data_IF_793898666623
#
_entry.id   IF_793898666623
#
_cell.length_a   1.000
_cell.length_b   1.000
_cell.length_c   1.000
_cell.angle_alpha   90.00
_cell.angle_beta   90.00
_cell.angle_gamma   90.00
#
_symmetry.space_group_name_H-M   'P 1'
#
loop_
_entity.id
_entity.type
_entity.pdbx_description
1 polymer ?
#
# COMPACT_ATOMS: atom_id res chain seq x y z
N UNK A 1 25.80 -17.34 13.98
CA UNK A 1 26.17 -17.43 12.59
C UNK A 1 25.54 -16.06 11.72
N UNK A 2 27.13 -15.24 12.18
CA UNK A 2 27.45 -13.67 11.44
C UNK A 2 27.70 -14.09 10.27
N UNK A 3 27.51 -13.76 9.52
CA UNK A 3 27.55 -12.96 7.95
C UNK A 3 26.58 -13.71 7.22
N UNK A 4 25.42 -13.98 7.43
CA UNK A 4 24.37 -13.69 5.99
C UNK A 4 23.49 -12.39 6.33
N UNK A 5 23.40 -11.51 5.08
CA UNK A 5 22.40 -10.57 5.11
C UNK A 5 20.86 -11.10 5.30
N UNK A 6 20.17 -9.87 5.98
CA UNK A 6 18.73 -10.66 6.11
C UNK A 6 18.08 -10.88 4.75
N UNK A 7 17.19 -11.42 4.92
CA UNK A 7 16.23 -12.24 3.90
C UNK A 7 15.17 -10.72 3.21
N UNK A 8 14.75 -10.35 4.58
CA UNK A 8 13.70 -8.79 4.82
C UNK A 8 14.20 -7.69 4.88
N UNK A 9 14.06 -6.49 3.50
CA UNK A 9 14.96 -5.36 4.13
C UNK A 9 13.57 -4.47 5.41
N UNK A 10 14.36 -3.93 6.55
CA UNK A 10 14.04 -3.27 7.61
C UNK A 10 12.88 -2.54 6.88
N UNK A 11 11.70 -2.14 7.54
CA UNK A 11 10.91 -0.86 7.27
C UNK A 11 11.33 0.60 6.85
N UNK A 12 12.25 0.64 7.93
CA UNK A 12 12.89 1.73 8.12
C UNK A 12 14.51 1.94 7.03
N UNK A 13 15.03 0.78 6.14
CA UNK A 13 15.85 0.65 5.25
C UNK A 13 15.47 0.78 3.99
N UNK A 14 14.04 0.45 4.28
CA UNK A 14 13.18 0.11 2.77
C UNK A 14 13.58 1.74 1.83
N UNK A 15 13.80 1.80 0.57
CA UNK A 15 13.71 2.96 -0.22
C UNK A 15 12.32 3.28 -0.51
N UNK A 16 12.49 4.52 -0.40
CA UNK A 16 11.15 5.19 -0.67
C UNK A 16 11.27 6.27 -1.89
N UNK A 17 10.65 6.49 -2.90
CA UNK A 17 10.59 7.74 -3.78
C UNK A 17 9.50 8.81 -3.22
N UNK A 18 10.37 10.11 -2.51
CA UNK A 18 9.57 10.61 -1.78
C UNK A 18 9.44 11.94 -2.93
N UNK A 19 8.13 12.43 -3.67
CA UNK A 19 7.91 13.18 -4.44
C UNK A 19 7.10 14.42 -4.46
N UNK A 20 6.32 13.77 -3.51
CA UNK A 20 5.80 14.97 -2.25
C UNK A 20 6.75 16.15 -1.17
N UNK A 21 6.78 17.19 -1.80
CA UNK A 21 7.25 18.40 -1.23
C UNK A 21 6.53 18.37 0.33
N UNK A 22 5.22 18.04 0.99
CA UNK A 22 4.94 17.30 2.14
C UNK A 22 3.95 16.35 2.19
N UNK A 23 4.82 15.08 3.02
CA UNK A 23 3.66 14.02 3.25
C UNK A 23 2.57 14.02 3.61
N UNK A 24 1.39 13.37 3.32
CA UNK A 24 0.15 14.20 3.31
C UNK A 24 -0.28 13.44 4.28
N UNK A 25 -0.87 13.61 5.24
CA UNK A 25 -1.64 13.09 6.64
C UNK A 25 -3.26 12.61 6.19
N UNK A 26 -3.50 11.22 5.86
CA UNK A 26 -4.73 11.03 5.51
C UNK A 26 -5.26 10.31 6.67
N UNK A 27 -6.33 10.88 7.13
CA UNK A 27 -7.50 10.09 7.83
C UNK A 27 -8.21 8.79 7.30
N UNK A 28 -8.09 8.25 7.85
CA UNK A 28 -8.37 6.59 6.98
C UNK A 28 -10.26 6.54 7.83
N UNK A 29 -10.41 7.49 8.72
CA UNK A 29 -11.77 6.69 8.73
C UNK A 29 -12.84 7.78 7.72
N UNK A 30 -12.09 9.10 7.00
CA UNK A 30 -12.69 9.36 6.09
C UNK A 30 -12.42 9.75 4.80
N UNK A 31 -11.49 8.40 4.52
CA UNK A 31 -10.67 8.05 3.35
C UNK A 31 -11.37 7.34 2.21
N UNK A 32 -11.34 7.62 1.46
CA UNK A 32 -12.29 6.49 0.32
C UNK A 32 -11.38 5.95 -1.02
N UNK A 33 -11.72 4.78 -1.18
CA UNK A 33 -11.29 4.68 -3.12
C UNK A 33 -12.19 4.21 -3.82
N UNK A 34 -12.42 5.14 -5.15
CA UNK A 34 -12.70 4.91 -6.28
C UNK A 34 -12.43 4.68 -7.28
N UNK A 35 -13.12 3.07 -7.14
CA UNK A 35 -13.00 2.16 -9.05
C UNK A 35 -13.59 3.06 -9.73
N UNK A 36 -13.51 3.52 -10.87
CA UNK A 36 -13.91 3.99 -12.51
C UNK A 36 -12.82 4.20 -12.78
N UNK A 37 -13.62 4.44 -14.45
CA UNK A 37 -12.67 4.65 -15.95
C UNK A 37 -13.19 3.47 -17.02
N UNK A 38 -12.36 3.81 -18.07
CA UNK A 38 -12.95 2.92 -19.16
C UNK A 38 -12.58 1.47 -19.09
N UNK A 39 -13.86 0.29 -19.28
CA UNK A 39 -13.89 -1.16 -18.73
C UNK A 39 -14.38 -0.84 -17.43
N UNK A 40 -14.69 -0.24 -16.45
CA UNK A 40 -15.33 -0.64 -15.44
C UNK A 40 -16.99 -0.81 -15.52
N UNK A 41 -17.28 -1.54 -15.64
CA UNK A 41 -18.98 -1.81 -15.92
C UNK A 41 -19.95 -1.03 -14.40
N UNK A 42 -19.20 -1.39 -13.92
CA UNK A 42 -19.79 -0.80 -12.25
C UNK A 42 -19.42 -0.14 -10.99
N UNK A 43 -19.31 1.58 -11.43
CA UNK A 43 -18.39 1.85 -10.56
C UNK A 43 -18.85 1.49 -8.96
N UNK A 44 -17.64 1.66 -8.35
CA UNK A 44 -17.77 1.38 -6.76
C UNK A 44 -16.50 2.27 -6.12
N UNK A 45 -17.35 2.73 -4.63
CA UNK A 45 -16.42 3.46 -3.81
C UNK A 45 -16.54 2.68 -2.37
N UNK A 46 -15.10 2.39 -1.89
CA UNK A 46 -15.26 1.46 -0.80
C UNK A 46 -14.24 2.41 0.62
N UNK A 47 -14.32 2.05 1.37
CA UNK A 47 -13.90 3.11 2.72
C UNK A 47 -13.04 2.22 3.10
N UNK A 48 -11.96 2.68 4.18
CA UNK A 48 -10.68 1.67 4.57
C UNK A 48 -11.14 0.72 5.51
N UNK A 49 -12.33 0.24 5.77
CA UNK A 49 -12.76 -0.56 7.06
C UNK A 49 -13.03 -2.11 6.17
N UNK A 50 -14.07 -1.34 5.08
CA UNK A 50 -14.59 -2.30 3.74
C UNK A 50 -13.49 -3.13 3.14
N UNK A 51 -12.59 -2.50 2.98
CA UNK A 51 -11.05 -3.37 2.46
C UNK A 51 -10.28 -4.01 3.51
N UNK A 52 -10.47 -3.75 4.79
CA UNK A 52 -10.48 -4.45 5.59
C UNK A 52 -10.88 -5.97 6.07
N UNK A 53 -11.99 -5.48 5.98
CA UNK A 53 -12.84 -7.07 5.96
C UNK A 53 -13.17 -7.74 4.78
N UNK A 54 -11.89 -7.74 4.04
CA UNK A 54 -11.62 -8.48 2.58
C UNK A 54 -11.01 -9.70 3.34
N UNK A 55 -10.44 -10.90 2.52
CA UNK A 55 -9.61 -12.31 2.63
C UNK A 55 -7.92 -11.43 2.87
N UNK A 56 -7.48 -11.17 3.70
CA UNK A 56 -6.06 -10.61 3.30
C UNK A 56 -4.59 -12.16 2.98
N UNK A 57 -4.35 -11.06 2.10
CA UNK A 57 -3.28 -11.75 1.43
C UNK A 57 -1.44 -11.56 1.64
N UNK A 58 -0.81 -12.35 1.92
CA UNK A 58 0.63 -11.79 2.31
C UNK A 58 1.70 -12.40 1.16
N UNK A 59 2.26 -11.80 0.88
CA UNK A 59 3.78 -11.61 -0.25
C UNK A 59 4.77 -11.69 -0.32
N UNK A 60 5.81 -12.40 -0.10
CA UNK A 60 7.09 -11.59 -0.09
C UNK A 60 7.86 -11.13 -1.64
N UNK A 61 7.78 -10.02 -2.05
CA UNK A 61 8.09 -9.05 -3.23
C UNK A 61 9.20 -7.92 -2.59
N UNK A 62 10.09 -8.23 -3.90
CA UNK A 62 11.19 -7.28 -3.75
C UNK A 62 10.50 -6.16 -4.73
N UNK A 63 10.45 -4.58 -4.38
CA UNK A 63 10.41 -3.50 -5.14
C UNK A 63 11.57 -2.87 -6.01
N UNK A 64 11.61 -2.72 -6.83
CA UNK A 64 12.58 -1.85 -7.39
C UNK A 64 12.21 -0.72 -8.10
N UNK A 65 13.26 0.08 -8.37
CA UNK A 65 13.05 1.68 -9.16
C UNK A 65 12.82 1.80 -10.47
#
# INVERSE_FOLDING_TARGET
MAGISSFTTPNKDFYRVDTALVVPKVDADTWRLRIRGKGVTRPRTYTFRELLERPLIERDITLTC
#
